data_IF_932440642641
#
_entry.id   IF_932440642641
#
_cell.length_a   1.000
_cell.length_b   1.000
_cell.length_c   1.000
_cell.angle_alpha   90.00
_cell.angle_beta   90.00
_cell.angle_gamma   90.00
#
_symmetry.space_group_name_H-M   'P 1'
#
loop_
_entity.id
_entity.type
_entity.pdbx_description
1 polymer ?
#
# COMPACT_ATOMS: atom_id res chain seq x y z
N UNK A 1 -7.20 -16.00 -36.90
CA UNK A 1 -6.14 -16.91 -35.49
C UNK A 1 -6.29 -15.68 -34.30
N UNK A 2 -6.67 -15.87 -33.23
CA UNK A 2 -6.94 -14.62 -32.17
C UNK A 2 -5.33 -15.41 -31.69
N UNK A 3 -4.45 -14.87 -31.08
CA UNK A 3 -3.31 -14.95 -30.34
C UNK A 3 -3.81 -14.55 -28.43
N UNK A 4 -4.15 -15.77 -27.85
CA UNK A 4 -4.32 -16.01 -26.41
C UNK A 4 -3.17 -15.38 -25.67
N UNK A 5 -2.78 -14.40 -25.46
CA UNK A 5 -1.87 -13.68 -24.60
C UNK A 5 -1.95 -14.16 -23.25
N UNK A 6 -1.71 -15.20 -22.02
CA UNK A 6 -1.69 -15.18 -20.79
C UNK A 6 -1.17 -14.12 -20.01
N UNK A 7 -1.70 -13.90 -19.65
CA UNK A 7 -1.08 -12.54 -18.47
C UNK A 7 -0.23 -13.38 -17.48
N UNK A 8 1.42 -13.02 -17.66
CA UNK A 8 1.96 -13.11 -16.58
C UNK A 8 1.65 -12.45 -15.16
N UNK A 9 1.11 -13.53 -13.91
CA UNK A 9 0.52 -12.85 -12.43
C UNK A 9 1.83 -12.54 -12.20
N UNK A 10 2.29 -11.43 -11.41
CA UNK A 10 3.44 -11.23 -10.68
C UNK A 10 2.89 -12.23 -9.01
N UNK A 11 3.93 -12.63 -8.79
CA UNK A 11 3.83 -13.10 -7.63
C UNK A 11 4.87 -12.70 -6.45
N UNK A 12 4.51 -11.41 -6.40
CA UNK A 12 5.00 -10.19 -5.31
C UNK A 12 4.50 -10.06 -4.35
N UNK A 13 3.09 -9.83 -4.44
CA UNK A 13 2.18 -9.08 -3.30
C UNK A 13 1.89 -10.47 -2.16
N UNK A 14 2.74 -11.89 -2.12
CA UNK A 14 2.22 -12.58 -0.67
C UNK A 14 3.21 -12.94 0.27
N UNK A 15 4.07 -11.71 0.04
CA UNK A 15 5.23 -11.90 1.21
C UNK A 15 5.33 -10.97 2.60
N UNK A 16 4.48 -9.76 2.31
CA UNK A 16 4.38 -9.27 3.29
C UNK A 16 3.29 -9.38 4.32
N UNK A 17 2.63 -10.49 4.67
CA UNK A 17 1.30 -10.53 5.46
C UNK A 17 1.94 -11.93 6.36
N UNK A 18 2.68 -12.67 6.89
CA UNK A 18 3.69 -13.03 7.85
C UNK A 18 4.23 -12.38 8.09
N UNK A 19 4.41 -11.81 9.26
CA UNK A 19 5.43 -11.28 9.97
C UNK A 19 6.65 -12.11 10.79
N UNK A 20 7.29 -12.62 9.83
CA UNK A 20 8.76 -12.98 10.23
C UNK A 20 9.83 -12.00 10.13
N UNK A 21 10.21 -11.41 11.07
CA UNK A 21 11.66 -11.10 11.02
C UNK A 21 12.73 -11.93 10.74
N UNK A 22 13.34 -11.90 9.85
CA UNK A 22 14.42 -12.83 9.78
C UNK A 22 15.82 -12.09 10.33
N UNK A 23 16.39 -12.44 11.41
CA UNK A 23 17.48 -11.91 11.76
C UNK A 23 18.83 -11.55 10.66
N UNK A 24 19.20 -10.17 10.86
CA UNK A 24 20.51 -10.16 10.14
C UNK A 24 21.78 -11.00 10.69
N UNK A 25 22.04 -11.93 9.14
CA UNK A 25 23.42 -12.39 10.30
C UNK A 25 24.44 -11.33 9.37
N UNK A 26 25.24 -10.91 10.76
CA UNK A 26 26.15 -9.36 10.74
C UNK A 26 27.39 -10.57 10.53
N UNK A 27 27.79 -10.33 9.20
CA UNK A 27 29.34 -10.86 8.79
C UNK A 27 30.13 -9.72 9.27
N UNK A 28 31.23 -9.88 9.71
CA UNK A 28 32.48 -9.00 10.53
C UNK A 28 33.54 -8.76 9.15
N UNK A 29 33.58 -7.74 8.67
CA UNK A 29 34.35 -7.46 7.81
C UNK A 29 36.26 -8.32 8.35
N UNK A 30 36.99 -9.08 7.40
CA UNK A 30 38.23 -9.20 7.70
C UNK A 30 39.12 -8.57 6.63
N UNK A 31 40.06 -8.09 6.87
CA UNK A 31 40.69 -7.36 6.36
C UNK A 31 42.15 -8.13 5.55
N UNK A 32 42.35 -8.05 4.13
CA UNK A 32 43.44 -8.26 3.58
C UNK A 32 43.38 -9.75 3.15
N UNK A 33 42.78 -9.52 1.70
CA UNK A 33 43.29 -10.72 0.66
C UNK A 33 43.32 -10.39 -0.80
N UNK A 34 44.23 -10.23 -1.69
CA UNK A 34 44.90 -10.12 -3.14
C UNK A 34 43.80 -11.20 -3.85
N UNK A 35 43.11 -11.01 -5.07
CA UNK A 35 42.44 -10.95 -5.69
C UNK A 35 43.45 -11.85 -7.03
N UNK A 36 42.94 -13.31 -7.20
CA UNK A 36 44.22 -13.86 -8.54
C UNK A 36 42.59 -13.77 -9.59
N UNK A 37 43.50 -13.85 -10.77
CA UNK A 37 43.21 -13.36 -11.91
C UNK A 37 42.09 -14.46 -12.43
N UNK A 38 41.24 -14.23 -13.33
CA UNK A 38 40.32 -15.50 -14.05
C UNK A 38 41.14 -16.17 -14.82
N UNK A 39 40.21 -17.56 -14.74
CA UNK A 39 40.28 -18.39 -15.55
C UNK A 39 39.06 -18.35 -16.72
N UNK A 40 39.40 -18.50 -17.90
CA UNK A 40 38.64 -19.14 -19.21
C UNK A 40 37.75 -20.40 -19.20
N UNK A 41 36.48 -20.56 -19.47
CA UNK A 41 35.42 -21.60 -19.83
C UNK A 41 35.71 -22.93 -19.33
N UNK A 42 35.24 -23.42 -19.11
CA UNK A 42 34.60 -24.95 -19.59
C UNK A 42 33.13 -25.12 -19.03
N UNK A 43 32.47 -25.62 -20.13
CA UNK A 43 31.21 -26.70 -19.59
C UNK A 43 31.37 -27.51 -18.90
N UNK A 44 30.51 -27.63 -17.88
CA UNK A 44 29.92 -28.86 -17.84
C UNK A 44 28.73 -28.86 -16.57
N UNK A 45 27.61 -29.50 -16.82
CA UNK A 45 26.13 -30.21 -16.46
C UNK A 45 26.50 -30.24 -15.50
N UNK A 46 25.23 -30.05 -14.20
CA UNK A 46 25.63 -30.75 -13.09
C UNK A 46 23.83 -29.92 -11.88
N UNK A 47 22.70 -30.73 -11.98
CA UNK A 47 21.70 -30.22 -11.43
C UNK A 47 21.94 -30.57 -9.99
N UNK A 48 22.00 -29.82 -9.44
CA UNK A 48 21.67 -29.07 -7.84
C UNK A 48 21.14 -28.03 -7.02
N UNK A 49 20.02 -27.81 -7.67
CA UNK A 49 18.83 -26.84 -6.98
C UNK A 49 17.76 -27.02 -6.21
N UNK A 50 17.45 -28.35 -6.21
CA UNK A 50 16.74 -28.96 -5.71
C UNK A 50 16.59 -29.11 -4.20
N UNK A 51 18.10 -29.40 -3.72
CA UNK A 51 18.34 -29.52 -2.50
C UNK A 51 18.20 -28.07 -1.05
N UNK A 52 18.53 -27.02 -1.57
CA UNK A 52 18.60 -26.02 -0.71
C UNK A 52 17.35 -25.69 0.04
N UNK A 53 16.51 -26.09 -1.39
CA UNK A 53 14.73 -25.29 -0.88
C UNK A 53 14.16 -26.80 -0.05
N UNK A 54 14.32 -27.95 -0.14
CA UNK A 54 13.88 -28.89 0.71
C UNK A 54 14.61 -28.89 2.19
N UNK A 55 16.62 -28.19 2.00
CA UNK A 55 16.17 -28.36 3.28
C UNK A 55 16.08 -26.67 4.62
N UNK A 56 15.98 -25.89 3.62
CA UNK A 56 15.51 -24.82 4.40
C UNK A 56 13.70 -24.78 4.53
N UNK A 57 12.93 -25.35 3.47
CA UNK A 57 11.65 -26.52 4.35
C UNK A 57 12.04 -27.11 5.28
N UNK A 58 12.66 -27.86 5.30
CA UNK A 58 12.93 -29.24 6.86
C UNK A 58 13.49 -28.43 8.14
N UNK A 59 14.34 -27.37 7.72
CA UNK A 59 14.48 -26.27 9.05
C UNK A 59 12.99 -25.36 9.46
N UNK A 60 12.40 -24.77 8.59
CA UNK A 60 11.36 -24.41 9.06
C UNK A 60 10.05 -25.34 9.37
N UNK A 61 10.35 -26.80 9.16
CA UNK A 61 9.14 -27.81 9.32
C UNK A 61 9.48 -28.67 10.95
N UNK A 62 10.87 -27.86 11.31
CA UNK A 62 11.52 -28.67 12.91
C UNK A 62 11.69 -27.60 13.86
N UNK A 63 11.21 -26.06 13.66
CA UNK A 63 11.03 -24.82 14.21
C UNK A 63 9.53 -25.14 15.14
N UNK A 64 8.99 -25.29 13.95
CA UNK A 64 7.37 -25.61 13.87
C UNK A 64 7.30 -27.14 15.20
N UNK A 65 8.12 -27.64 15.00
CA UNK A 65 7.76 -29.14 15.78
C UNK A 65 8.66 -28.97 17.33
N UNK A 66 9.42 -27.92 17.47
CA UNK A 66 10.25 -27.33 18.35
C UNK A 66 9.46 -26.82 19.51
N UNK A 67 8.43 -27.02 19.44
CA UNK A 67 7.34 -26.01 20.87
C UNK A 67 7.88 -24.67 21.16
N UNK A 68 8.01 -23.31 20.27
CA UNK A 68 8.31 -22.84 20.80
C UNK A 68 6.52 -22.12 20.49
N UNK A 69 6.27 -21.96 22.34
CA UNK A 69 5.18 -21.00 22.08
C UNK A 69 5.05 -19.76 21.62
N UNK A 70 4.73 -19.26 20.63
CA UNK A 70 4.81 -18.14 20.49
C UNK A 70 3.56 -17.55 21.32
N UNK A 71 4.43 -16.05 21.76
CA UNK A 71 3.75 -15.14 22.90
C UNK A 71 1.72 -15.74 22.29
N UNK A 72 0.94 -15.65 22.78
CA UNK A 72 -0.17 -15.38 22.38
C UNK A 72 -0.08 -13.86 22.36
N UNK A 73 -0.97 -13.81 20.85
CA UNK A 73 -0.98 -12.68 20.21
C UNK A 73 -1.60 -12.01 21.46
N UNK A 74 -1.41 -11.19 22.45
CA UNK A 74 -2.24 -10.31 23.19
C UNK A 74 -3.19 -9.65 22.87
N UNK A 75 -4.26 -10.23 22.62
CA UNK A 75 -5.47 -9.87 22.84
C UNK A 75 -5.62 -8.93 23.94
N UNK A 76 -4.93 -7.86 23.81
CA UNK A 76 -5.15 -6.33 24.67
C UNK A 76 -6.30 -5.68 23.80
N UNK A 77 -7.65 -6.03 23.75
CA UNK A 77 -8.80 -5.53 24.14
C UNK A 77 -8.11 -4.56 25.23
N UNK A 78 -7.96 -3.40 24.41
CA UNK A 78 -7.98 -2.19 25.53
C UNK A 78 -9.21 -2.11 25.82
N UNK A 79 -9.57 -1.77 26.94
CA UNK A 79 -11.18 -1.46 26.98
C UNK A 79 -11.45 -0.25 26.16
N UNK A 80 -11.97 -0.24 25.53
CA UNK A 80 -12.33 0.59 24.21
C UNK A 80 -12.95 1.78 25.10
N UNK A 81 -12.24 2.72 25.56
CA UNK A 81 -12.59 3.82 25.70
C UNK A 81 -13.61 4.49 25.48
N UNK A 82 -14.75 5.67 25.95
CA UNK A 82 -15.62 6.48 25.62
C UNK A 82 -15.60 7.39 24.30
N UNK A 83 -13.76 7.71 24.50
CA UNK A 83 -13.53 8.43 23.44
C UNK A 83 -13.80 7.97 21.67
N UNK A 84 -14.23 9.44 21.06
CA UNK A 84 -14.50 9.35 19.50
C UNK A 84 -13.30 8.31 18.85
N UNK A 85 -13.39 7.28 18.10
CA UNK A 85 -12.21 6.91 17.57
C UNK A 85 -13.24 6.62 16.18
N UNK A 86 -12.22 6.44 15.13
CA UNK A 86 -12.95 5.64 13.66
C UNK A 86 -13.08 4.41 13.89
N UNK A 87 -14.16 3.80 13.10
CA UNK A 87 -14.40 2.41 12.80
C UNK A 87 -14.83 1.90 11.96
N UNK A 88 -14.26 1.26 10.82
CA UNK A 88 -14.39 1.16 9.82
C UNK A 88 -15.61 -0.62 9.95
N UNK A 89 -16.64 0.00 9.20
CA UNK A 89 -17.73 -1.24 9.19
C UNK A 89 -17.87 -1.42 7.42
N UNK A 90 -17.79 -2.75 7.87
CA UNK A 90 -17.62 -3.40 6.32
C UNK A 90 -19.51 -4.02 6.42
N UNK A 91 -20.51 -4.02 5.16
CA UNK A 91 -22.15 -4.11 5.46
C UNK A 91 -21.79 -5.92 4.66
N UNK A 92 -22.53 -6.54 5.15
CA UNK A 92 -22.76 -7.82 4.32
C UNK A 92 -23.07 -7.87 2.75
N UNK A 93 -22.31 -9.05 2.39
CA UNK A 93 -22.57 -9.18 0.92
C UNK A 93 -24.11 -9.38 0.19
N UNK A 94 -25.12 -9.63 1.01
CA UNK A 94 -26.14 -10.61 1.21
C UNK A 94 -27.55 -9.45 0.86
N UNK A 95 -27.51 -8.19 0.41
CA UNK A 95 -28.13 -7.52 0.21
C UNK A 95 -28.64 -7.52 -1.34
N UNK A 96 -28.62 -9.06 -1.77
CA UNK A 96 -28.47 -9.21 -3.19
C UNK A 96 -29.46 -7.88 -4.42
N UNK A 97 -28.46 -7.75 -4.78
CA UNK A 97 -29.31 -6.47 -6.01
C UNK A 97 -28.44 -4.99 -5.68
N UNK A 98 -27.57 -4.73 -5.36
CA UNK A 98 -26.49 -3.44 -4.61
C UNK A 98 -27.08 -2.82 -3.45
N UNK A 99 -26.00 -2.67 -2.78
CA UNK A 99 -26.36 -2.28 -1.64
C UNK A 99 -27.08 -1.00 -2.13
N UNK A 100 -28.45 -0.44 -2.08
CA UNK A 100 -29.06 0.91 -2.29
C UNK A 100 -28.31 1.89 -1.15
N UNK A 101 -28.40 3.20 -1.29
CA UNK A 101 -28.38 4.01 -0.52
C UNK A 101 -29.16 3.96 1.09
N UNK A 102 -30.59 3.81 0.57
CA UNK A 102 -31.27 3.27 1.94
C UNK A 102 -31.35 1.98 2.45
N UNK A 103 -30.62 1.02 1.93
CA UNK A 103 -29.86 0.03 2.94
C UNK A 103 -29.08 0.41 3.40
N UNK A 104 -28.19 1.48 3.11
CA UNK A 104 -26.67 2.10 4.08
C UNK A 104 -27.18 3.04 4.86
N UNK A 105 -28.07 3.80 4.80
CA UNK A 105 -28.77 4.84 5.77
C UNK A 105 -29.82 3.75 6.97
N UNK A 106 -30.60 2.83 6.40
CA UNK A 106 -31.02 1.74 7.67
C UNK A 106 -29.99 1.27 8.31
N UNK A 107 -28.64 1.00 7.58
CA UNK A 107 -27.80 0.29 8.86
C UNK A 107 -27.28 0.91 9.57
N UNK A 108 -26.92 1.97 9.15
CA UNK A 108 -26.21 3.50 9.85
C UNK A 108 -27.30 3.82 10.89
N UNK A 109 -28.65 4.10 10.75
CA UNK A 109 -29.51 4.40 11.87
C UNK A 109 -29.60 3.43 12.91
N UNK A 110 -29.45 2.08 12.31
CA UNK A 110 -29.20 0.68 13.62
C UNK A 110 -28.33 1.02 14.58
N UNK A 111 -27.21 1.32 13.77
CA UNK A 111 -25.74 1.93 14.29
C UNK A 111 -25.79 2.41 15.27
N UNK A 112 -26.05 3.78 14.55
CA UNK A 112 -26.90 4.87 15.90
C UNK A 112 -27.08 4.41 17.05
N UNK A 113 -28.39 3.81 17.03
CA UNK A 113 -29.06 3.57 18.01
C UNK A 113 -28.37 1.96 19.14
N UNK A 114 -28.02 1.32 18.65
CA UNK A 114 -26.93 0.39 18.69
C UNK A 114 -25.35 1.46 19.64
N UNK A 115 -25.29 2.87 19.43
CA UNK A 115 -23.90 3.20 20.14
C UNK A 115 -25.23 3.87 20.97
N UNK A 116 -26.08 4.21 20.71
CA UNK A 116 -26.50 5.31 22.03
C UNK A 116 -26.87 4.26 22.87
N UNK A 117 -27.29 3.24 22.90
CA UNK A 117 -27.47 2.12 24.02
C UNK A 117 -26.51 1.62 24.78
N UNK A 118 -25.52 1.88 24.41
CA UNK A 118 -24.41 1.55 25.26
C UNK A 118 -23.70 2.87 25.68
N UNK A 119 -23.50 4.00 24.66
CA UNK A 119 -23.20 5.22 25.39
C UNK A 119 -24.31 6.62 25.38
N UNK A 120 -24.65 6.93 26.16
CA UNK A 120 -26.15 7.33 26.05
C UNK A 120 -25.67 8.74 25.46
N UNK A 121 -26.21 9.71 24.40
CA UNK A 121 -25.83 11.26 24.15
C UNK A 121 -24.46 11.04 23.40
N UNK A 122 -23.79 9.78 23.06
CA UNK A 122 -22.79 9.76 21.78
C UNK A 122 -23.50 9.70 20.13
N UNK A 123 -22.57 10.70 19.40
CA UNK A 123 -22.83 10.84 17.94
C UNK A 123 -22.19 9.96 17.75
N UNK A 124 -22.84 9.68 16.33
CA UNK A 124 -21.95 8.65 14.92
C UNK A 124 -22.33 9.86 13.88
N UNK A 125 -20.78 9.73 13.43
CA UNK A 125 -20.73 10.54 12.11
C UNK A 125 -20.22 9.74 11.09
N UNK A 126 -20.68 9.80 9.88
CA UNK A 126 -19.66 9.35 8.83
C UNK A 126 -18.94 9.79 8.14
N UNK A 127 -17.70 9.01 7.95
CA UNK A 127 -15.93 10.05 8.02
C UNK A 127 -15.93 9.40 6.05
N UNK A 128 -16.39 8.56 5.85
CA UNK A 128 -16.43 8.06 4.48
C UNK A 128 -17.00 6.84 3.96
N UNK A 129 -17.57 6.81 3.04
CA UNK A 129 -18.09 5.94 2.16
C UNK A 129 -17.30 4.75 1.28
N UNK A 130 -17.52 3.65 1.21
CA UNK A 130 -17.11 2.69 0.57
C UNK A 130 -18.05 2.15 -0.57
N UNK A 131 -17.48 1.91 -1.92
CA UNK A 131 -18.58 1.06 -2.90
C UNK A 131 -17.37 0.00 -3.66
N UNK A 132 -16.58 0.54 -4.25
CA UNK A 132 -15.85 -0.52 -5.27
C UNK A 132 -15.18 -1.69 -4.46
N UNK A 133 -13.96 -1.22 -3.34
CA UNK A 133 -13.16 -2.14 -2.64
C UNK A 133 -14.14 -3.03 -1.43
N UNK A 134 -15.15 -2.52 -0.96
CA UNK A 134 -16.43 -3.08 -0.66
C UNK A 134 -17.45 -2.32 -0.31
N UNK A 135 -18.58 -2.72 0.44
CA UNK A 135 -19.72 -1.76 0.61
C UNK A 135 -19.39 -1.80 2.17
N UNK A 136 -19.37 -0.13 2.66
CA UNK A 136 -19.58 -0.06 4.12
C UNK A 136 -18.96 1.55 4.16
N UNK A 137 -18.53 1.85 5.13
CA UNK A 137 -18.18 3.21 5.56
C UNK A 137 -17.14 2.80 6.87
N UNK A 138 -16.77 4.25 7.22
CA UNK A 138 -16.09 4.87 8.16
C UNK A 138 -16.85 5.81 9.21
N UNK A 139 -17.06 5.60 10.19
CA UNK A 139 -17.64 6.37 11.06
C UNK A 139 -16.83 6.73 12.20
N UNK A 140 -17.05 7.73 12.86
CA UNK A 140 -16.73 8.61 14.03
C UNK A 140 -17.70 8.34 15.19
N UNK A 141 -16.90 7.28 16.48
CA UNK A 141 -18.10 6.84 17.51
C UNK A 141 -17.27 6.09 18.59
N UNK A 142 -17.80 6.35 19.76
CA UNK A 142 -16.82 5.81 20.90
C UNK A 142 -16.03 4.36 20.69
N UNK A 143 -15.23 4.10 21.01
CA UNK A 143 -14.45 3.06 21.12
C UNK A 143 -15.12 1.69 21.61
N UNK A 144 -15.85 1.97 22.81
CA UNK A 144 -16.33 0.98 23.68
C UNK A 144 -17.93 0.57 23.05
N UNK A 145 -18.51 1.41 21.88
CA UNK A 145 -19.75 0.86 21.11
C UNK A 145 -19.18 -0.71 20.79
N UNK A 146 -17.77 -0.60 19.89
CA UNK A 146 -17.64 -1.39 18.81
C UNK A 146 -18.11 -2.78 19.09
N UNK A 147 -18.65 -3.54 19.96
CA UNK A 147 -18.82 -4.80 20.38
C UNK A 147 -20.70 -4.99 20.01
N UNK A 148 -21.04 -3.64 19.92
CA UNK A 148 -22.37 -3.70 19.94
C UNK A 148 -22.47 -3.26 18.62
N UNK A 149 -22.16 -2.48 17.96
CA UNK A 149 -21.88 -2.00 16.35
C UNK A 149 -21.49 -3.43 15.43
N UNK A 150 -20.63 -4.55 16.09
CA UNK A 150 -20.40 -5.54 15.61
C UNK A 150 -21.67 -6.70 14.96
N UNK A 151 -22.68 -6.80 15.95
CA UNK A 151 -23.50 -7.23 16.05
C UNK A 151 -24.77 -6.65 15.97
N UNK A 152 -24.55 -5.40 14.97
CA UNK A 152 -25.80 -4.54 14.02
C UNK A 152 -26.09 -6.00 13.14
N UNK A 153 -27.83 -5.83 12.96
CA UNK A 153 -27.58 -6.85 11.30
C UNK A 153 -27.81 -6.05 10.16
N UNK A 154 -26.47 -6.92 9.59
CA UNK A 154 -26.30 -6.06 7.93
C UNK A 154 -24.85 -5.78 8.14
N UNK A 155 -24.43 -6.05 9.03
CA UNK A 155 -22.53 -5.50 9.85
C UNK A 155 -22.00 -7.10 9.81
N UNK A 156 -21.12 -7.21 8.56
CA UNK A 156 -20.34 -8.41 8.46
C UNK A 156 -18.91 -7.90 9.13
N UNK A 157 -18.29 -6.97 9.69
CA UNK A 157 -17.75 -7.07 10.41
C UNK A 157 -17.27 -5.41 10.71
N UNK A 158 -16.75 -5.08 12.23
CA UNK A 158 -16.51 -3.64 11.95
C UNK A 158 -14.96 -4.22 13.23
N UNK A 159 -14.00 -3.02 13.27
CA UNK A 159 -13.10 -2.70 13.67
C UNK A 159 -12.61 -1.32 13.66
N UNK A 160 -12.02 -0.73 15.35
CA UNK A 160 -11.44 0.44 15.03
C UNK A 160 -10.36 0.29 14.09
N UNK A 161 -10.13 1.63 13.16
CA UNK A 161 -9.03 1.92 12.17
C UNK A 161 -7.84 1.82 12.90
N UNK A 162 -6.84 1.09 12.38
CA UNK A 162 -5.14 1.09 12.62
C UNK A 162 -4.56 2.14 12.22
N UNK A 163 -3.26 3.04 12.78
CA UNK A 163 -2.54 4.08 11.65
C UNK A 163 -1.17 3.13 12.11
N UNK A 164 -0.99 3.48 10.11
CA UNK A 164 0.52 3.09 9.85
C UNK A 164 1.53 3.99 9.86
N UNK A 165 2.80 3.50 9.63
CA UNK A 165 3.98 4.64 9.06
C UNK A 165 4.40 4.06 8.06
N UNK A 166 5.38 4.97 7.06
CA UNK A 166 6.17 4.65 6.17
C UNK A 166 7.08 3.51 6.46
N UNK A 167 7.58 2.45 5.74
CA UNK A 167 8.29 1.59 6.81
C UNK A 167 10.14 2.50 6.11
N UNK A 168 10.53 2.43 7.61
CA UNK A 168 11.72 3.03 7.77
C UNK A 168 12.80 2.50 6.81
N UNK A 169 13.70 2.81 5.82
CA UNK A 169 14.68 2.99 5.22
C UNK A 169 15.90 2.78 6.21
N UNK A 170 16.15 1.78 6.64
CA UNK A 170 17.23 2.22 7.79
C UNK A 170 18.56 2.77 7.33
N UNK A 171 18.85 4.10 6.75
CA UNK A 171 19.65 4.97 6.50
C UNK A 171 19.73 5.94 6.63
N UNK A 172 20.34 5.81 8.07
CA UNK A 172 20.66 7.39 8.87
C UNK A 172 22.27 6.93 8.87
N UNK A 173 23.20 7.59 7.88
CA UNK A 173 24.57 7.64 7.32
C UNK A 173 24.34 8.80 6.78
N UNK A 174 25.40 9.81 7.76
CA UNK A 174 25.59 10.53 7.39
C UNK A 174 26.50 10.47 6.11
N UNK A 175 26.21 10.50 5.00
CA UNK A 175 27.21 10.54 3.86
C UNK A 175 26.95 10.95 2.57
N UNK A 176 27.61 12.23 2.02
CA UNK A 176 27.24 12.67 0.73
C UNK A 176 26.17 11.50 -0.46
N UNK A 177 25.64 12.12 -1.06
CA UNK A 177 24.18 11.47 -1.76
C UNK A 177 25.23 10.47 -2.61
N UNK A 178 25.50 9.13 -2.56
CA UNK A 178 25.77 8.72 -3.45
C UNK A 178 24.60 8.00 -4.19
N UNK A 179 24.83 8.26 -5.70
CA UNK A 179 23.69 7.11 -6.26
C UNK A 179 23.62 5.75 -5.91
N UNK A 180 22.59 5.47 -5.12
CA UNK A 180 22.57 4.36 -4.40
C UNK A 180 21.35 3.51 -5.87
N UNK A 181 20.58 4.19 -5.71
CA UNK A 181 19.62 3.78 -7.20
C UNK A 181 20.26 3.22 -8.05
N UNK A 182 21.54 3.93 -8.84
CA UNK A 182 22.51 2.96 -9.72
C UNK A 182 22.87 1.74 -9.38
N UNK A 183 23.84 1.64 -8.00
CA UNK A 183 23.94 0.56 -7.74
C UNK A 183 22.63 -0.88 -7.60
N UNK A 184 21.40 -0.18 -7.04
CA UNK A 184 20.71 -1.04 -7.16
C UNK A 184 19.84 -1.54 -8.84
N UNK A 185 19.70 -0.35 -9.28
CA UNK A 185 19.37 -1.36 -10.52
C UNK A 185 20.06 -1.90 -11.56
N UNK A 186 21.80 -1.89 -11.01
CA UNK A 186 22.52 -2.89 -11.57
C UNK A 186 22.87 -4.09 -10.92
N UNK A 187 22.84 -4.13 -9.33
CA UNK A 187 22.70 -4.95 -8.88
C UNK A 187 21.61 -5.80 -9.52
N UNK A 188 20.38 -5.43 -9.58
CA UNK A 188 18.57 -6.15 -9.75
C UNK A 188 19.55 -6.38 -11.85
N UNK A 189 19.82 -5.85 -12.17
CA UNK A 189 19.85 -5.90 -13.55
C UNK A 189 19.20 -5.55 -14.73
N UNK A 190 18.11 -4.27 -13.71
CA UNK A 190 16.85 -3.47 -14.26
C UNK A 190 17.29 -2.90 -15.15
N UNK A 191 18.63 -2.05 -15.31
CA UNK A 191 19.15 -0.87 -16.39
C UNK A 191 19.22 -2.05 -17.53
N UNK A 192 19.63 -3.21 -17.68
CA UNK A 192 19.83 -3.89 -18.71
C UNK A 192 18.47 -4.42 -19.56
N UNK A 193 17.44 -3.90 -18.73
CA UNK A 193 15.78 -4.67 -19.47
C UNK A 193 15.53 -3.50 -20.57
N UNK A 194 15.05 -3.98 -21.56
CA UNK A 194 14.81 -2.85 -22.70
C UNK A 194 13.05 -2.11 -22.32
N UNK A 195 12.11 -2.78 -21.46
CA UNK A 195 11.29 -2.57 -20.95
C UNK A 195 11.39 -1.28 -20.25
N UNK A 196 10.67 -0.08 -20.18
CA UNK A 196 10.70 0.87 -19.53
C UNK A 196 9.58 1.03 -18.89
N UNK A 197 8.20 0.42 -19.05
CA UNK A 197 7.35 1.29 -18.26
C UNK A 197 6.17 1.44 -19.51
N UNK A 198 6.61 1.85 -20.75
CA UNK A 198 5.89 2.79 -21.75
C UNK A 198 4.01 1.97 -21.29
N UNK A 199 2.95 2.69 -21.47
CA UNK A 199 1.93 2.67 -21.42
C UNK A 199 1.22 1.96 -19.98
N UNK A 200 2.78 1.58 -19.05
CA UNK A 200 2.78 1.51 -17.30
C UNK A 200 2.08 2.64 -16.68
N UNK A 201 0.75 2.19 -15.29
CA UNK A 201 0.62 3.37 -14.67
C UNK A 201 1.24 2.83 -13.31
N UNK A 202 2.04 3.26 -12.28
CA UNK A 202 2.08 3.36 -10.99
C UNK A 202 1.48 3.91 -10.03
N UNK A 203 0.49 3.15 -9.48
CA UNK A 203 -0.04 4.05 -8.23
C UNK A 203 0.51 3.96 -6.96
N UNK A 204 0.81 5.16 -6.07
CA UNK A 204 2.41 4.94 -5.26
C UNK A 204 1.26 5.84 -4.09
N UNK A 205 0.71 4.94 -3.27
CA UNK A 205 0.17 4.56 -1.83
C UNK A 205 1.07 5.08 -0.74
N UNK A 206 1.13 6.23 -0.18
CA UNK A 206 2.43 6.66 0.25
C UNK A 206 1.97 7.98 1.65
N UNK A 207 3.42 8.73 1.51
CA UNK A 207 3.31 9.76 2.58
C UNK A 207 3.04 11.07 1.37
N UNK A 208 2.90 10.85 0.37
CA UNK A 208 2.88 11.66 -0.92
C UNK A 208 3.87 12.57 -1.52
N UNK A 209 3.97 12.98 -2.44
CA UNK A 209 5.05 13.17 -3.50
C UNK A 209 5.26 14.92 -3.77
N UNK A 210 6.80 15.31 -3.71
CA UNK A 210 7.26 16.46 -4.31
C UNK A 210 7.25 16.53 -5.58
N UNK A 211 6.03 17.03 -6.32
CA UNK A 211 5.65 16.46 -7.55
C UNK A 211 6.44 17.58 -8.76
N UNK A 212 7.53 18.97 -8.27
CA UNK A 212 8.39 19.29 -9.18
C UNK A 212 9.93 18.76 -8.59
N UNK A 213 9.77 17.68 -7.95
CA UNK A 213 11.36 17.22 -8.23
C UNK A 213 11.62 17.19 -9.00
N UNK A 214 13.40 17.47 -9.28
CA UNK A 214 13.88 17.08 -10.28
C UNK A 214 14.26 15.26 -10.82
N UNK A 215 14.05 14.58 -10.28
CA UNK A 215 13.72 12.97 -10.23
C UNK A 215 13.00 13.10 -11.78
N UNK A 216 11.48 13.82 -11.63
CA UNK A 216 10.56 13.72 -12.19
C UNK A 216 10.32 14.57 -14.09
N UNK A 217 11.39 15.38 -13.76
CA UNK A 217 11.66 16.70 -14.49
C UNK A 217 12.07 15.75 -15.94
N UNK A 218 11.99 15.16 -16.39
CA UNK A 218 12.78 14.29 -17.53
C UNK A 218 11.47 14.11 -18.62
N UNK A 219 11.77 14.48 -19.50
CA UNK A 219 10.84 14.44 -20.82
C UNK A 219 9.60 13.30 -20.93
N UNK A 220 8.47 13.44 -21.26
CA UNK A 220 7.78 12.13 -21.75
C UNK A 220 7.49 12.32 -22.79
N UNK A 221 8.05 13.02 -24.23
CA UNK A 221 8.10 13.34 -25.28
C UNK A 221 8.41 11.92 -26.15
N UNK A 222 7.23 11.18 -27.01
CA UNK A 222 7.89 10.12 -27.87
C UNK A 222 7.52 9.07 -27.03
N UNK A 223 7.28 9.25 -25.32
CA UNK A 223 6.98 7.92 -24.63
C UNK A 223 5.37 7.94 -25.00
N UNK A 224 4.89 6.43 -25.13
CA UNK A 224 3.93 5.88 -25.16
C UNK A 224 2.31 5.81 -23.65
N UNK A 225 2.10 6.95 -23.42
CA UNK A 225 1.23 7.46 -22.28
C UNK A 225 0.21 6.92 -21.85
N UNK A 226 -0.29 6.21 -21.34
CA UNK A 226 -1.63 5.32 -21.06
C UNK A 226 -2.78 6.89 -21.12
N UNK A 227 -2.19 7.55 -19.86
CA UNK A 227 -3.71 8.20 -19.19
C UNK A 227 -3.25 9.86 -19.90
N UNK A 228 -4.30 10.17 -20.59
CA UNK A 228 -3.48 11.55 -21.10
C UNK A 228 -4.49 13.28 -20.12
N UNK A 229 -4.77 13.78 -20.27
CA UNK A 229 -5.49 14.87 -19.09
C UNK A 229 -6.76 14.59 -19.55
N UNK A 230 -7.09 14.70 -20.72
CA UNK A 230 -8.64 13.91 -21.14
C UNK A 230 -9.29 12.62 -20.92
N UNK A 231 -8.18 11.98 -20.44
CA UNK A 231 -8.41 10.37 -19.84
C UNK A 231 -9.05 10.16 -17.76
N UNK A 232 -8.42 11.50 -17.61
CA UNK A 232 -8.46 11.86 -16.18
C UNK A 232 -9.43 12.20 -15.88
N UNK A 233 -10.00 13.57 -16.72
CA UNK A 233 -11.14 14.02 -16.57
C UNK A 233 -12.13 13.29 -17.07
N UNK A 234 -12.00 12.16 -17.59
CA UNK A 234 -13.30 11.28 -17.67
C UNK A 234 -13.20 10.34 -16.54
N UNK A 235 -12.98 10.11 -15.67
CA UNK A 235 -12.85 9.23 -15.07
C UNK A 235 -12.81 9.58 -13.29
N UNK A 236 -12.10 10.76 -13.19
CA UNK A 236 -12.17 11.73 -12.08
C UNK A 236 -13.62 12.00 -11.19
N UNK A 237 -14.48 12.50 -12.26
CA UNK A 237 -16.14 12.62 -11.34
C UNK A 237 -16.51 11.40 -11.45
N UNK A 238 -16.10 9.92 -11.67
CA UNK A 238 -16.54 8.89 -11.47
C UNK A 238 -16.31 8.17 -9.61
N UNK A 239 -14.43 8.76 -9.52
CA UNK A 239 -13.96 8.31 -7.60
C UNK A 239 -14.75 9.11 -6.79
N UNK A 240 -14.70 7.56 -6.03
CA UNK A 240 -15.82 7.73 -4.86
C UNK A 240 -15.04 8.51 -3.86
N UNK A 241 -13.81 9.13 -3.93
CA UNK A 241 -12.93 10.24 -3.03
C UNK A 241 -12.35 10.84 -3.03
N UNK A 242 -11.54 10.57 -4.84
CA UNK A 242 -10.28 11.35 -5.16
C UNK A 242 -11.11 12.08 -6.08
N UNK A 243 -12.23 12.16 -6.43
CA UNK A 243 -13.39 13.16 -7.40
C UNK A 243 -12.75 14.86 -7.84
N UNK A 244 -11.65 15.53 -7.01
CA UNK A 244 -11.07 16.51 -6.81
C UNK A 244 -9.65 16.40 -7.14
N UNK A 245 -9.01 15.22 -7.75
CA UNK A 245 -7.64 15.36 -7.77
C UNK A 245 -7.42 15.71 -9.20
N UNK A 246 -5.97 16.52 -9.24
CA UNK A 246 -5.66 16.88 -10.46
C UNK A 246 -4.55 16.48 -11.04
N UNK A 247 -4.65 17.05 -12.42
CA UNK A 247 -3.61 16.57 -13.46
C UNK A 247 -2.58 17.00 -13.14
N UNK A 248 -1.30 17.12 -12.67
CA UNK A 248 -0.08 17.35 -12.82
C UNK A 248 0.68 17.63 -14.07
N UNK A 249 0.81 16.71 -14.94
CA UNK A 249 1.62 16.53 -16.22
C UNK A 249 1.47 14.89 -16.70
N UNK A 250 1.92 14.93 -17.94
CA UNK A 250 2.00 14.04 -18.44
C UNK A 250 2.96 12.68 -18.02
N UNK A 251 3.71 12.34 -16.88
CA UNK A 251 4.45 11.64 -15.87
C UNK A 251 3.54 11.32 -14.77
N UNK A 252 3.15 12.41 -14.01
CA UNK A 252 1.88 12.47 -12.99
C UNK A 252 0.76 12.59 -13.33
N UNK A 253 0.09 11.88 -13.92
CA UNK A 253 -1.36 12.49 -14.36
C UNK A 253 -2.37 12.38 -13.69
N UNK A 254 -2.02 11.86 -12.39
CA UNK A 254 -3.37 12.27 -11.68
C UNK A 254 -2.93 12.00 -9.78
N UNK A 255 -3.48 12.86 -8.99
CA UNK A 255 -2.52 13.63 -7.58
C UNK A 255 -3.76 13.47 -6.97
N UNK A 256 -3.76 13.06 -5.62
CA UNK A 256 -4.92 13.60 -4.62
C UNK A 256 -4.74 13.02 -3.25
N UNK A 257 -4.78 13.59 -2.34
CA UNK A 257 -5.17 13.32 -1.25
C UNK A 257 -5.89 12.73 -0.17
N UNK A 258 -5.68 11.77 0.09
CA UNK A 258 -6.63 11.16 0.46
C UNK A 258 -6.86 11.20 2.26
N UNK A 259 -5.68 11.33 2.98
CA UNK A 259 -5.70 11.79 4.42
C UNK A 259 -6.00 13.09 4.65
N UNK A 260 -5.92 13.87 4.19
CA UNK A 260 -6.47 15.50 4.37
C UNK A 260 -7.55 15.70 3.21
N UNK A 261 -8.32 15.24 2.54
CA UNK A 261 -9.13 15.51 1.45
C UNK A 261 -8.44 16.48 0.54
N UNK A 262 -8.19 16.84 -0.42
CA UNK A 262 -7.48 17.69 -1.02
C UNK A 262 -6.55 17.14 -2.31
N UNK A 263 -6.11 18.11 -3.44
CA UNK A 263 -5.74 18.75 -4.33
C UNK A 263 -4.19 18.27 -3.97
N UNK A 264 -3.77 18.43 -2.87
CA UNK A 264 -2.02 18.91 -2.22
C UNK A 264 -1.35 17.67 -1.49
N UNK A 265 -0.89 17.32 -2.66
CA UNK A 265 -0.13 16.03 -2.24
C UNK A 265 1.55 16.05 -1.90
N UNK A 266 1.88 17.37 -1.69
CA UNK A 266 2.96 17.86 -1.13
C UNK A 266 3.34 17.48 0.35
N UNK A 267 4.59 16.69 0.74
CA UNK A 267 4.35 16.20 2.14
C UNK A 267 4.53 17.41 3.16
N UNK A 268 3.87 18.35 3.71
CA UNK A 268 3.93 19.21 4.69
C UNK A 268 4.35 19.23 5.93
N UNK A 269 4.23 18.22 6.61
CA UNK A 269 4.77 17.64 8.23
C UNK A 269 6.40 17.79 8.66
N UNK A 270 6.29 18.62 9.47
CA UNK A 270 7.41 18.69 10.27
C UNK A 270 8.87 17.24 10.19
N UNK A 271 7.65 16.21 10.10
CA UNK A 271 8.58 14.50 9.97
C UNK A 271 9.17 14.28 8.73
N UNK A 272 10.08 14.22 8.46
CA UNK A 272 10.80 13.56 7.38
C UNK A 272 9.71 12.80 6.33
N UNK A 273 8.42 13.22 5.15
CA UNK A 273 7.55 12.36 4.81
C UNK A 273 8.04 12.65 3.67
N UNK A 274 9.42 12.37 3.39
CA UNK A 274 10.34 12.35 2.32
C UNK A 274 10.09 10.69 1.22
N UNK A 275 9.35 9.66 2.27
CA UNK A 275 9.44 8.64 2.16
C UNK A 275 8.78 8.39 0.26
N UNK A 276 7.71 8.78 0.32
CA UNK A 276 6.82 8.57 -0.85
C UNK A 276 7.58 9.41 -1.97
N UNK A 277 7.89 10.19 -1.73
CA UNK A 277 8.87 10.91 -3.03
C UNK A 277 10.12 10.07 -3.28
N UNK A 278 10.58 9.29 -2.06
CA UNK A 278 12.10 8.42 -2.62
C UNK A 278 11.61 7.02 -3.13
N UNK A 279 10.21 6.84 -2.63
CA UNK A 279 10.04 5.11 -3.61
C UNK A 279 9.71 5.55 -4.78
N UNK A 280 9.06 6.41 -4.92
CA UNK A 280 8.54 6.92 -6.79
C UNK A 280 9.97 7.30 -7.01
N UNK A 281 10.73 8.21 -7.04
CA UNK A 281 11.72 7.67 -7.84
C UNK A 281 12.71 6.80 -8.01
N UNK A 282 12.74 5.83 -6.94
CA UNK A 282 13.30 4.12 -7.36
C UNK A 282 11.89 3.64 -8.20
N UNK A 283 11.27 3.73 -7.99
CA UNK A 283 10.05 2.94 -9.17
C UNK A 283 10.46 3.60 -10.50
N UNK A 284 10.08 4.85 -10.28
CA UNK A 284 9.97 5.83 -11.76
C UNK A 284 10.46 6.95 -12.07
N UNK A 285 11.55 7.11 -11.39
CA UNK A 285 12.43 8.37 -11.67
C UNK A 285 12.92 8.33 -12.96
N UNK A 286 12.70 9.83 -14.05
CA UNK A 286 12.55 9.65 -15.29
C UNK A 286 13.92 10.59 -15.67
N UNK A 287 14.74 11.80 -15.08
CA UNK A 287 15.62 12.50 -15.08
C UNK A 287 16.93 11.96 -15.49
N UNK A 288 17.85 12.60 -16.70
CA UNK A 288 18.67 12.32 -16.79
C UNK A 288 19.74 11.35 -15.94
N UNK A 289 19.96 12.22 -14.89
CA UNK A 289 20.88 11.92 -13.83
C UNK A 289 20.43 10.69 -13.24
N UNK A 290 19.31 9.98 -12.69
CA UNK A 290 18.52 9.74 -11.91
C UNK A 290 17.44 8.83 -13.15
N UNK A 291 17.62 7.34 -13.12
CA UNK A 291 16.21 6.63 -13.73
C UNK A 291 15.99 6.09 -12.35
N UNK A 292 14.41 5.61 -12.49
CA UNK A 292 13.86 4.30 -11.74
C UNK A 292 13.96 3.23 -12.40
N UNK A 293 13.70 2.35 -11.61
CA UNK A 293 12.76 1.21 -12.78
C UNK A 293 12.42 1.02 -14.12
N UNK A 294 11.16 1.48 -14.02
CA UNK A 294 10.01 2.16 -14.65
C UNK A 294 10.01 3.59 -15.42
N UNK A 295 10.91 4.16 -15.60
CA UNK A 295 11.01 5.39 -16.26
C UNK A 295 10.16 6.16 -17.02
N UNK A 296 9.34 5.48 -18.06
CA UNK A 296 8.19 5.72 -18.90
C UNK A 296 6.91 5.56 -18.29
N UNK A 297 6.68 4.71 -17.22
CA UNK A 297 5.65 4.47 -16.13
C UNK A 297 5.03 5.91 -15.95
N UNK A 298 3.99 6.38 -15.80
CA UNK A 298 3.28 6.85 -15.75
C UNK A 298 2.71 7.15 -13.51
N UNK A 299 2.78 7.94 -13.14
CA UNK A 299 2.51 7.96 -11.46
C UNK A 299 1.35 8.38 -11.36
N UNK A 300 0.20 7.39 -10.70
CA UNK A 300 -0.78 8.30 -10.03
C UNK A 300 -0.25 7.83 -8.21
N UNK A 301 -0.65 9.44 -7.74
CA UNK A 301 -0.06 9.65 -6.11
C UNK A 301 -1.45 9.42 -5.63
N UNK A 302 -1.23 8.83 -4.88
CA UNK A 302 -2.52 8.50 -3.62
C UNK A 302 -1.69 9.28 -2.13
N UNK A 303 -1.97 10.29 -2.02
CA UNK A 303 -1.36 10.39 -0.40
C UNK A 303 -2.25 10.31 0.69
N UNK A 304 -1.81 9.34 1.80
CA UNK A 304 -2.58 8.75 3.16
C UNK A 304 -1.72 9.34 4.03
N UNK A 305 -1.18 10.29 4.05
CA UNK A 305 -0.41 10.81 5.22
C UNK A 305 -1.13 11.81 5.83
N UNK A 306 -0.91 12.30 7.13
CA UNK A 306 -1.77 13.49 7.55
C UNK A 306 -0.11 14.31 7.19
N UNK A 307 -1.06 15.91 7.05
CA UNK A 307 -0.69 17.04 6.91
C UNK A 307 -0.32 17.38 8.54
N UNK A 308 -0.78 17.02 9.26
CA UNK A 308 -0.80 17.25 11.04
C UNK A 308 0.53 16.79 11.42
N UNK A 309 0.30 15.25 11.36
CA UNK A 309 1.01 14.36 12.16
C UNK A 309 1.98 13.63 11.23
N UNK A 310 1.61 13.41 10.51
CA UNK A 310 2.11 12.40 9.33
C UNK A 310 1.73 10.92 9.68
N UNK A 311 0.51 10.79 10.13
CA UNK A 311 -0.14 9.48 10.29
C UNK A 311 -0.67 9.13 9.06
N UNK A 312 -0.62 7.73 9.32
CA UNK A 312 -1.59 6.64 7.87
C UNK A 312 -2.18 6.58 8.41
N UNK A 313 -3.63 6.67 8.10
CA UNK A 313 -5.07 5.71 8.88
C UNK A 313 -5.20 4.39 7.64
N UNK A 314 -6.21 3.24 8.23
CA UNK A 314 -6.57 2.47 7.65
C UNK A 314 -7.82 3.37 6.22
N UNK A 315 -8.65 4.44 6.60
CA UNK A 315 -9.82 4.79 6.25
C UNK A 315 -9.32 5.47 5.32
N UNK A 316 -8.15 6.02 5.36
CA UNK A 316 -7.45 6.87 4.34
C UNK A 316 -7.01 5.81 3.07
N UNK A 317 -6.28 5.00 3.13
CA UNK A 317 -5.56 3.75 2.95
C UNK A 317 -6.93 3.00 1.99
N UNK A 318 -7.81 2.40 2.33
CA UNK A 318 -9.11 1.91 2.02
C UNK A 318 -10.04 2.97 1.01
N UNK A 319 -9.65 4.35 1.07
CA UNK A 319 -10.38 5.06 0.00
C UNK A 319 -9.37 5.19 -0.81
N UNK A 320 -8.13 5.07 -1.09
CA UNK A 320 -7.07 5.21 -2.39
C UNK A 320 -7.35 3.92 -2.96
N UNK A 321 -7.28 2.76 -2.18
CA UNK A 321 -7.38 1.51 -2.83
C UNK A 321 -9.13 1.36 -3.57
N UNK A 322 -10.08 2.09 -2.72
CA UNK A 322 -11.27 2.25 -3.29
C UNK A 322 -11.33 2.53 -4.64
N UNK A 323 -11.11 4.18 -4.78
CA UNK A 323 -10.83 4.95 -6.04
C UNK A 323 -9.41 3.79 -7.46
N UNK A 324 -8.91 3.66 -6.60
CA UNK A 324 -7.91 2.48 -7.45
C UNK A 324 -8.70 1.97 -8.34
N UNK A 325 -9.96 0.84 -8.41
CA UNK A 325 -10.41 -0.36 -8.56
C UNK A 325 -11.14 0.72 -9.93
N UNK A 326 -11.45 2.08 -10.16
CA UNK A 326 -12.01 2.73 -11.12
C UNK A 326 -10.42 3.50 -12.17
N UNK A 327 -9.71 3.64 -11.24
CA UNK A 327 -8.18 4.25 -11.85
C UNK A 327 -7.64 2.86 -12.87
N UNK A 328 -7.66 1.86 -12.13
CA UNK A 328 -6.47 0.91 -12.64
C UNK A 328 -5.46 0.75 -12.78
N UNK A 329 -4.70 1.21 -12.15
CA UNK A 329 -3.45 0.97 -12.01
C UNK A 329 -2.49 0.07 -12.80
N UNK A 330 -1.34 -0.30 -13.08
CA UNK A 330 -0.75 -1.81 -13.66
C UNK A 330 -0.10 -2.28 -12.49
N UNK A 331 0.17 -1.22 -11.73
CA UNK A 331 0.86 -1.53 -10.20
C UNK A 331 0.95 -1.16 -9.26
N UNK A 332 0.56 -1.25 -7.87
CA UNK A 332 0.34 -0.38 -6.78
C UNK A 332 1.21 -0.86 -5.91
N UNK A 333 2.09 0.72 -5.53
CA UNK A 333 2.73 0.34 -4.36
C UNK A 333 2.76 0.96 -3.17
N UNK A 334 2.44 -0.15 -2.19
CA UNK A 334 2.58 -0.13 -0.82
C UNK A 334 3.67 0.02 0.01
N UNK A 335 4.35 0.74 0.29
CA UNK A 335 5.35 0.61 1.09
C UNK A 335 5.14 1.22 2.50
N UNK A 336 3.97 0.59 3.35
CA UNK A 336 3.34 1.09 4.60
C UNK A 336 3.51 -0.14 5.59
N UNK A 337 3.53 0.07 6.91
CA UNK A 337 3.23 -1.03 7.76
C UNK A 337 3.18 -0.94 8.82
N UNK A 338 3.07 -1.45 10.21
CA UNK A 338 2.62 -1.75 11.24
C UNK A 338 3.93 -2.45 12.21
N UNK A 339 3.66 -1.91 12.96
CA UNK A 339 4.81 -3.17 14.24
C UNK A 339 4.41 -4.29 14.84
N UNK A 340 3.11 -3.75 15.28
CA UNK A 340 2.04 -4.63 15.51
C UNK A 340 1.14 -5.78 14.72
N UNK A 341 1.05 -5.58 13.42
CA UNK A 341 0.31 -6.23 12.46
C UNK A 341 -1.38 -5.44 12.62
N UNK A 342 -2.08 -6.12 11.87
CA UNK A 342 -3.59 -5.67 11.55
C UNK A 342 -4.05 -6.46 12.41
N UNK A 343 -5.42 -6.51 13.15
CA UNK A 343 -6.41 -7.83 13.47
C UNK A 343 -6.54 -8.18 12.87
N UNK A 344 -7.25 -9.36 13.33
CA UNK A 344 -8.15 -10.09 11.90
C UNK A 344 -9.03 -9.68 11.15
N UNK A 345 -9.71 -8.78 11.89
CA UNK A 345 -10.94 -8.15 11.31
C UNK A 345 -10.38 -7.20 10.05
N UNK A 346 -9.48 -6.38 10.43
CA UNK A 346 -8.88 -5.50 9.29
C UNK A 346 -8.25 -6.23 8.17
N UNK A 347 -7.36 -7.19 8.66
CA UNK A 347 -6.88 -8.38 7.98
C UNK A 347 -7.39 -8.95 6.79
N UNK A 348 -9.04 -9.55 7.25
CA UNK A 348 -9.18 -9.86 5.77
C UNK A 348 -10.55 -9.00 5.01
N UNK A 349 -11.13 -7.69 6.14
CA UNK A 349 -11.36 -6.11 4.87
C UNK A 349 -10.10 -6.20 3.67
N UNK A 350 -8.84 -5.94 4.35
CA UNK A 350 -7.83 -5.92 3.77
C UNK A 350 -7.20 -6.76 2.47
N UNK A 351 -7.79 -7.84 2.37
CA UNK A 351 -7.30 -9.19 1.80
C UNK A 351 -8.52 -9.31 0.59
N UNK A 352 -9.64 -8.94 0.94
CA UNK A 352 -10.64 -9.01 -0.02
C UNK A 352 -10.84 -7.76 -0.98
N UNK A 353 -10.31 -6.77 -0.48
CA UNK A 353 -9.92 -5.42 -1.45
C UNK A 353 -8.67 -5.53 -2.37
N UNK A 354 -7.36 -6.39 -1.60
CA UNK A 354 -6.28 -6.68 -2.80
C UNK A 354 -6.29 -8.27 -3.34
N UNK A 355 -7.83 -8.96 -3.28
CA UNK A 355 -8.27 -10.11 -4.24
C UNK A 355 -8.90 -8.87 -5.17
N UNK A 356 -9.53 -8.21 -5.26
CA UNK A 356 -10.16 -7.10 -6.51
C UNK A 356 -9.37 -6.06 -6.76
N UNK A 357 -8.31 -6.19 -6.56
CA UNK A 357 -7.19 -5.50 -7.52
C UNK A 357 -6.77 -6.10 -8.33
#
# INVERSE_FOLDING_TARGET
>A
MPHHSTPALALAAALALTGVSVPALAVSPQPGGVLPANPTHASSKDAQSGTRVEDALLSIRQAEAGGVTLPEASSAQEEADDTPTTIIVQLEDGTAGGSTQATRDDVKGRIASAVEGVVPGAQVTTVREYTNAFVGFAIEAPGSALSAIQKVEGVKTAFIEGVHKPMETGAEGSGAPVLKNASSLAMTRANEVALKGDRQVIEVIDSGLQTDHDAFAGSMDGVDVRMSQADVQAFAGKLPHGGAGTYVNSKIPFAYDYADNDADVVPHSEKDLSHGTHVTAIAAANADVLQGTAPHAQIVVAKVASDEDGSMSDSALLAALDDALVIKPDVINLSLGDDSGMSSDAGSVFAGVYEKL
#
